data_IF_297985260144
#
_entry.id   IF_297985260144
#
_cell.length_a   1.000
_cell.length_b   1.000
_cell.length_c   1.000
_cell.angle_alpha   90.00
_cell.angle_beta   90.00
_cell.angle_gamma   90.00
#
_symmetry.space_group_name_H-M   'P 1'
#
loop_
_entity.id
_entity.type
_entity.pdbx_description
1 polymer ?
#
# COMPACT_ATOMS: atom_id res chain seq x y z
N UNK A 1 10.23 3.10 15.97
CA UNK A 1 10.79 4.86 15.66
C UNK A 1 10.39 4.54 13.75
N UNK A 2 10.24 3.92 13.08
CA UNK A 2 9.32 3.65 11.46
C UNK A 2 8.16 4.57 11.94
N UNK A 3 7.61 4.91 12.63
CA UNK A 3 6.00 5.59 13.09
C UNK A 3 6.08 6.67 12.85
N UNK A 4 6.87 7.81 12.35
CA UNK A 4 7.40 9.10 12.26
C UNK A 4 7.37 8.95 10.52
N UNK A 5 6.79 10.35 10.22
CA UNK A 5 7.04 10.68 8.78
C UNK A 5 7.61 11.52 8.26
N UNK A 6 8.52 11.74 7.45
CA UNK A 6 9.39 13.05 7.07
C UNK A 6 8.50 14.33 6.93
N UNK A 7 7.03 14.00 6.52
CA UNK A 7 6.00 14.96 6.59
C UNK A 7 4.65 14.15 6.79
N UNK A 8 3.52 14.77 6.95
CA UNK A 8 2.43 13.79 7.56
C UNK A 8 1.55 14.41 6.31
N UNK A 9 0.97 13.31 5.52
CA UNK A 9 0.05 13.65 4.33
C UNK A 9 -1.37 13.86 4.61
N UNK A 10 -1.84 14.60 4.87
CA UNK A 10 -3.37 15.18 5.22
C UNK A 10 -4.37 14.18 4.43
N UNK A 11 -3.96 13.54 3.60
CA UNK A 11 -5.13 12.39 3.53
C UNK A 11 -4.35 10.93 3.69
N UNK A 12 -3.51 10.44 5.26
CA UNK A 12 -3.39 9.72 5.46
C UNK A 12 -3.86 8.55 6.22
N UNK A 13 -4.68 7.71 5.85
CA UNK A 13 -5.28 6.80 6.64
C UNK A 13 -4.89 6.05 8.16
N UNK A 14 -3.57 6.49 7.95
CA UNK A 14 -2.88 6.09 9.49
C UNK A 14 -2.45 7.14 10.32
N UNK A 15 -3.43 8.43 9.93
CA UNK A 15 -2.86 9.52 11.03
C UNK A 15 -3.02 9.23 12.35
N UNK A 16 -4.09 8.35 12.61
CA UNK A 16 -4.44 8.07 14.10
C UNK A 16 -3.22 7.36 14.75
N UNK A 17 -2.15 6.81 14.11
CA UNK A 17 -0.84 6.54 14.75
C UNK A 17 0.25 7.70 15.00
N UNK A 18 -0.27 8.46 15.08
CA UNK A 18 0.58 10.22 15.13
C UNK A 18 0.17 11.47 15.47
N UNK A 19 -1.62 10.88 16.74
CA UNK A 19 -1.71 11.85 17.21
C UNK A 19 -1.16 11.61 19.05
N UNK A 20 -0.31 10.91 19.22
CA UNK A 20 0.56 11.03 20.10
C UNK A 20 -0.18 9.83 21.42
N UNK A 21 -1.23 8.62 21.03
CA UNK A 21 -1.92 7.95 21.56
C UNK A 21 -1.00 7.02 21.73
N UNK A 22 0.05 6.58 22.52
CA UNK A 22 0.93 5.52 22.63
C UNK A 22 0.05 3.72 21.77
N UNK A 23 -1.59 3.86 22.77
CA UNK A 23 -1.93 2.65 22.85
C UNK A 23 -2.37 1.69 20.83
N UNK A 24 -1.95 3.54 20.16
CA UNK A 24 -2.40 2.70 18.94
C UNK A 24 -0.58 2.92 17.56
N UNK A 25 -0.13 3.04 18.31
CA UNK A 25 1.36 2.54 18.46
C UNK A 25 1.61 0.99 17.68
N UNK A 26 1.55 0.24 16.53
CA UNK A 26 1.99 -0.31 16.20
C UNK A 26 3.45 -0.60 16.04
N UNK A 27 4.78 -0.66 16.78
CA UNK A 27 5.84 -0.69 16.98
C UNK A 27 6.55 -1.94 17.23
N UNK A 28 6.96 -2.79 16.62
CA UNK A 28 7.79 -3.94 17.02
C UNK A 28 9.14 -3.39 17.48
N UNK A 29 9.63 -3.47 18.79
CA UNK A 29 10.67 -2.70 19.03
C UNK A 29 11.86 -3.53 19.48
N UNK A 30 11.47 -4.78 18.72
CA UNK A 30 12.80 -5.82 18.67
C UNK A 30 12.73 -6.66 17.57
N UNK A 31 13.83 -6.62 16.46
CA UNK A 31 14.07 -7.09 15.60
C UNK A 31 14.11 -8.76 15.46
N UNK A 32 14.42 -9.47 16.82
CA UNK A 32 14.74 -10.59 17.22
C UNK A 32 12.92 -11.09 17.38
N UNK A 33 12.10 -10.48 17.74
CA UNK A 33 10.66 -11.16 17.18
C UNK A 33 10.13 -11.48 16.06
N UNK A 34 10.76 -10.32 15.30
CA UNK A 34 10.90 -10.78 13.94
C UNK A 34 10.91 -12.19 13.43
N UNK A 35 12.53 -12.35 13.87
CA UNK A 35 13.27 -13.21 12.98
C UNK A 35 12.54 -14.41 13.46
N UNK A 36 12.40 -14.43 15.01
CA UNK A 36 11.98 -15.91 15.45
C UNK A 36 10.18 -16.46 14.66
N UNK A 37 9.45 -14.82 14.60
CA UNK A 37 8.35 -15.26 14.07
C UNK A 37 8.46 -16.13 12.26
N UNK A 38 9.35 -15.01 11.77
CA UNK A 38 9.73 -16.13 10.24
C UNK A 38 10.13 -17.01 10.26
N UNK A 39 11.37 -17.91 11.32
CA UNK A 39 12.33 -18.80 11.63
C UNK A 39 10.78 -20.14 11.68
N UNK A 40 9.58 -19.51 12.65
CA UNK A 40 8.76 -20.43 12.61
C UNK A 40 7.61 -20.52 11.47
N UNK A 41 7.85 -19.51 10.64
CA UNK A 41 6.83 -19.72 9.58
C UNK A 41 7.36 -19.49 8.15
N UNK A 42 7.98 -20.64 7.63
CA UNK A 42 9.05 -20.83 6.26
C UNK A 42 7.86 -20.56 4.92
N UNK A 43 6.78 -20.17 5.29
CA UNK A 43 5.97 -19.95 4.18
C UNK A 43 5.25 -18.38 3.87
N UNK A 44 6.38 -17.61 5.04
CA UNK A 44 6.11 -16.18 4.06
C UNK A 44 7.81 -16.23 3.76
N UNK A 45 7.57 -15.48 2.27
CA UNK A 45 8.55 -15.42 1.93
C UNK A 45 8.39 -13.72 1.11
N UNK A 46 7.65 -13.10 1.68
CA UNK A 46 7.81 -11.47 1.56
C UNK A 46 7.96 -10.68 3.26
N UNK A 47 8.67 -9.73 2.94
CA UNK A 47 8.51 -8.80 4.34
C UNK A 47 8.24 -7.58 3.58
N UNK A 48 7.28 -6.72 4.41
CA UNK A 48 7.12 -5.11 3.77
C UNK A 48 7.15 -4.34 5.13
N UNK A 49 8.51 -3.86 5.41
CA UNK A 49 8.51 -2.44 6.33
C UNK A 49 7.64 -1.36 5.46
N UNK A 50 6.75 -0.39 6.60
CA UNK A 50 5.65 0.02 6.35
C UNK A 50 5.39 0.59 8.26
N UNK A 51 4.05 1.29 8.38
CA UNK A 51 3.67 2.22 9.28
C UNK A 51 3.40 3.37 8.71
N UNK A 52 4.70 4.58 9.69
CA UNK A 52 5.01 5.71 9.07
C UNK A 52 6.07 5.43 7.87
N UNK A 53 6.90 6.22 7.57
CA UNK A 53 8.25 6.04 7.19
C UNK A 53 9.14 5.29 7.67
N UNK A 54 9.93 4.14 6.95
CA UNK A 54 11.18 3.33 7.49
C UNK A 54 12.13 4.31 6.77
N UNK A 55 12.44 4.90 5.53
CA UNK A 55 13.62 5.24 5.55
C UNK A 55 13.69 7.34 6.15
N UNK A 56 12.74 7.05 7.04
CA UNK A 56 12.71 8.55 8.15
C UNK A 56 14.01 7.98 9.16
N UNK A 57 14.08 6.45 9.45
CA UNK A 57 15.39 6.33 10.39
C UNK A 57 16.83 6.05 9.62
N UNK A 58 17.09 6.79 10.57
CA UNK A 58 18.88 6.55 10.30
C UNK A 58 19.38 5.13 9.66
N UNK A 59 20.04 5.16 8.84
CA UNK A 59 20.46 3.89 8.17
C UNK A 59 21.35 2.86 9.49
N UNK A 60 21.90 3.19 10.76
CA UNK A 60 21.97 2.28 11.59
C UNK A 60 21.09 1.88 12.06
N UNK A 61 19.88 2.32 12.26
CA UNK A 61 18.76 1.73 12.44
C UNK A 61 17.44 0.84 11.63
N UNK A 62 17.75 1.06 11.13
CA UNK A 62 16.99 0.41 9.41
C UNK A 62 17.81 -1.26 9.57
N UNK A 63 19.70 -0.81 9.40
CA UNK A 63 19.97 -2.34 9.28
C UNK A 63 19.71 -3.51 10.48
N UNK A 64 19.37 -2.45 11.12
CA UNK A 64 18.99 -3.66 12.89
C UNK A 64 17.73 -4.27 12.75
N UNK A 65 16.81 -3.64 11.53
CA UNK A 65 15.62 -4.74 10.88
C UNK A 65 15.82 -5.20 9.83
N UNK A 66 16.60 -4.87 8.82
CA UNK A 66 16.89 -5.50 7.41
C UNK A 66 18.30 -6.26 7.44
N UNK A 67 19.56 -6.62 8.28
CA UNK A 67 20.67 -7.44 8.12
C UNK A 67 20.25 -8.74 8.83
N UNK A 68 19.56 -8.66 10.11
CA UNK A 68 19.07 -9.98 10.46
C UNK A 68 17.68 -10.61 9.32
N UNK A 69 17.33 -10.53 8.52
CA UNK A 69 16.70 -11.13 7.24
C UNK A 69 17.57 -11.45 6.39
N UNK A 70 18.81 -11.14 6.59
CA UNK A 70 20.21 -11.21 5.43
C UNK A 70 20.50 -13.20 5.85
N UNK A 71 20.24 -13.34 7.22
CA UNK A 71 21.24 -14.60 8.42
C UNK A 71 21.14 -15.50 7.96
N UNK A 72 21.50 -17.22 7.86
CA UNK A 72 21.04 -18.20 7.54
C UNK A 72 19.80 -18.46 8.41
N UNK A 73 18.92 -19.36 7.96
CA UNK A 73 17.59 -19.63 8.55
C UNK A 73 16.78 -18.80 8.15
N UNK A 74 16.82 -17.34 7.46
CA UNK A 74 15.62 -16.82 6.64
C UNK A 74 16.17 -17.07 5.26
N UNK A 75 16.40 -18.00 4.36
CA UNK A 75 16.43 -18.12 3.23
C UNK A 75 15.18 -18.46 2.41
N UNK A 76 14.43 -18.31 2.70
CA UNK A 76 12.78 -18.24 2.76
C UNK A 76 12.29 -17.17 2.24
N UNK A 77 12.79 -16.04 2.71
CA UNK A 77 12.05 -14.79 2.92
C UNK A 77 12.98 -14.00 1.53
N UNK A 78 12.51 -14.26 0.60
CA UNK A 78 12.86 -13.90 -1.02
C UNK A 78 13.10 -12.14 -1.16
N UNK A 79 11.78 -11.59 -0.46
CA UNK A 79 11.64 -9.90 -0.88
C UNK A 79 11.91 -9.50 0.31
N UNK A 80 12.62 -7.94 0.20
CA UNK A 80 12.44 -7.17 1.25
C UNK A 80 11.47 -6.12 0.35
N UNK A 81 10.43 -5.58 0.82
CA UNK A 81 9.73 -4.13 0.59
C UNK A 81 9.80 -3.01 1.68
N UNK A 82 10.12 -1.91 1.24
CA UNK A 82 10.28 -0.64 1.69
C UNK A 82 9.55 0.35 1.29
N UNK A 83 8.03 0.23 2.16
CA UNK A 83 7.07 1.49 1.77
C UNK A 83 7.68 3.13 2.02
N UNK A 84 7.65 3.77 1.30
CA UNK A 84 8.13 5.41 1.79
C UNK A 84 7.99 5.91 0.31
N UNK A 85 7.64 7.72 1.37
CA UNK A 85 7.33 8.99 0.57
C UNK A 85 8.49 9.70 0.59
N UNK A 86 10.02 8.97 1.04
CA UNK A 86 11.07 9.84 1.42
C UNK A 86 11.80 10.32 0.11
N UNK A 87 11.59 9.60 -1.28
CA UNK A 87 12.02 9.90 -2.53
C UNK A 87 11.14 11.35 -2.72
N UNK A 88 9.79 11.24 -2.45
CA UNK A 88 8.97 12.57 -2.84
C UNK A 88 9.25 14.00 -1.69
N UNK A 89 9.41 13.61 -0.48
CA UNK A 89 9.22 14.65 0.20
C UNK A 89 10.75 15.13 0.97
N UNK A 90 11.61 14.15 0.93
CA UNK A 90 13.29 14.71 1.23
C UNK A 90 14.11 13.54 0.68
N UNK A 91 14.14 13.84 -0.96
CA UNK A 91 15.20 13.30 -1.90
C UNK A 91 16.74 13.32 -1.24
N UNK A 92 17.08 14.25 -0.58
CA UNK A 92 17.91 14.60 0.30
C UNK A 92 18.71 13.19 0.72
N UNK A 93 17.58 12.44 1.60
CA UNK A 93 17.82 11.32 2.16
C UNK A 93 18.62 9.94 1.75
N UNK A 94 18.80 9.94 0.13
CA UNK A 94 19.77 9.30 -0.84
C UNK A 94 20.80 10.26 -2.00
N UNK A 95 20.69 11.35 -1.44
CA UNK A 95 21.77 12.12 -2.15
C UNK A 95 22.93 12.55 -0.73
N UNK A 96 22.38 13.53 -0.22
CA UNK A 96 23.13 14.52 0.66
C UNK A 96 23.19 13.90 2.18
N UNK A 97 22.05 13.25 2.85
CA UNK A 97 21.94 13.06 4.12
C UNK A 97 23.24 12.54 4.45
N UNK A 98 24.04 13.13 5.68
CA UNK A 98 25.43 12.21 5.41
C UNK A 98 24.98 10.88 6.13
N UNK A 99 23.95 10.21 6.00
CA UNK A 99 24.18 8.65 6.18
C UNK A 99 23.45 7.93 4.59
N UNK A 100 23.44 9.21 3.45
CA UNK A 100 22.94 8.31 2.69
C UNK A 100 23.76 7.11 1.40
N UNK A 101 24.78 7.57 1.62
CA UNK A 101 25.39 6.59 1.11
C UNK A 101 25.76 5.19 1.93
N UNK A 102 25.93 5.46 3.10
CA UNK A 102 25.30 4.20 3.92
C UNK A 102 23.83 3.51 3.50
N UNK A 103 22.95 4.13 3.66
CA UNK A 103 21.62 3.41 3.37
C UNK A 103 22.23 2.67 1.61
N UNK A 104 22.13 3.36 0.83
CA UNK A 104 22.50 2.72 -0.35
C UNK A 104 23.32 1.22 -0.80
N UNK A 105 24.43 1.80 0.28
CA UNK A 105 25.59 0.39 0.33
C UNK A 105 24.30 -1.23 1.01
N UNK A 106 23.76 -0.52 1.86
CA UNK A 106 22.75 -1.32 2.75
C UNK A 106 21.35 -1.91 1.66
N UNK A 107 21.36 -1.29 0.59
CA UNK A 107 20.28 -1.69 -0.52
C UNK A 107 21.05 -2.68 -1.38
N UNK A 108 22.47 -2.33 -1.61
CA UNK A 108 23.18 -3.41 -2.60
C UNK A 108 23.54 -4.60 -1.68
N UNK A 109 23.57 -4.32 -0.14
CA UNK A 109 24.22 -5.75 0.53
C UNK A 109 22.55 -6.73 0.09
N UNK A 110 21.47 -6.37 0.46
CA UNK A 110 20.17 -6.79 0.39
C UNK A 110 20.41 -7.85 -1.23
N UNK A 111 20.44 -7.16 -1.97
CA UNK A 111 20.66 -7.40 -3.63
C UNK A 111 22.07 -8.29 -3.77
N UNK A 112 22.77 -7.91 -3.47
CA UNK A 112 24.17 -9.06 -3.19
C UNK A 112 23.43 -10.23 -2.36
N UNK A 113 23.20 -10.54 -1.54
CA UNK A 113 22.18 -11.25 -0.80
C UNK A 113 21.56 -12.40 -1.54
N UNK A 114 21.42 -11.88 -2.86
CA UNK A 114 20.10 -13.01 -3.56
C UNK A 114 18.70 -12.57 -3.07
N UNK A 115 18.70 -11.58 -2.70
CA UNK A 115 16.95 -11.16 -2.40
C UNK A 115 16.70 -9.99 -3.06
N UNK A 116 15.55 -10.09 -3.11
CA UNK A 116 14.88 -9.64 -4.35
C UNK A 116 14.25 -7.79 -3.60
N UNK A 117 15.16 -6.36 -3.38
CA UNK A 117 14.44 -5.40 -2.87
C UNK A 117 13.48 -4.31 -3.82
N UNK A 118 12.45 -4.40 -3.31
CA UNK A 118 11.68 -3.48 -4.00
C UNK A 118 11.17 -2.36 -2.95
N UNK A 119 11.64 -0.78 -3.33
CA UNK A 119 11.04 -0.10 -3.05
C UNK A 119 9.95 0.66 -3.15
N UNK A 120 8.83 0.92 -2.75
CA UNK A 120 7.63 1.11 -3.01
C UNK A 120 7.35 2.60 -2.56
N UNK A 121 7.37 3.34 -3.74
CA UNK A 121 7.71 4.91 -3.42
C UNK A 121 6.41 5.69 -3.73
N UNK A 122 6.18 6.05 -2.92
CA UNK A 122 4.91 7.51 -3.06
C UNK A 122 5.09 8.58 -3.62
N UNK A 123 4.49 8.73 -4.77
CA UNK A 123 4.52 9.77 -5.66
C UNK A 123 2.89 10.39 -5.96
N UNK A 124 2.50 10.97 -5.67
CA UNK A 124 0.77 11.54 -5.75
C UNK A 124 0.53 12.75 -7.22
N UNK A 125 1.43 13.38 -6.88
CA UNK A 125 1.72 14.35 -8.56
C UNK A 125 2.82 14.71 -9.57
N UNK A 126 2.73 14.54 -10.59
CA UNK A 126 4.47 14.92 -11.14
C UNK A 126 5.35 15.53 -10.85
N UNK A 127 4.50 17.12 -10.08
CA UNK A 127 5.33 18.21 -9.28
C UNK A 127 6.70 17.60 -8.15
N UNK A 128 6.14 16.64 -7.99
CA UNK A 128 7.09 15.54 -6.74
C UNK A 128 8.18 15.11 -7.36
N UNK A 129 8.65 14.96 -8.74
CA UNK A 129 9.29 14.16 -9.44
C UNK A 129 10.41 15.72 -10.64
N UNK A 130 9.65 16.86 -10.47
CA UNK A 130 10.09 17.85 -11.10
C UNK A 130 11.64 18.05 -10.63
N UNK A 131 11.85 18.10 -9.68
CA UNK A 131 13.43 18.95 -9.36
C UNK A 131 14.22 17.14 -9.61
N UNK A 132 15.68 18.30 -10.02
CA UNK A 132 17.16 17.24 -10.45
C UNK A 132 17.43 16.25 -9.23
N UNK A 133 17.03 16.80 -7.91
CA UNK A 133 17.36 16.08 -6.64
C UNK A 133 16.61 14.97 -6.53
N UNK A 134 15.31 15.17 -6.98
CA UNK A 134 13.98 14.00 -6.50
C UNK A 134 14.30 12.58 -7.46
N UNK A 135 14.90 13.69 -9.19
CA UNK A 135 15.21 12.27 -10.14
C UNK A 135 16.73 11.37 -9.69
N UNK A 136 17.83 12.64 -8.88
CA UNK A 136 19.11 11.49 -8.41
C UNK A 136 18.55 10.83 -7.54
N UNK A 137 17.97 11.19 -6.66
CA UNK A 137 17.30 10.16 -5.30
C UNK A 137 16.86 8.79 -5.96
N UNK A 138 15.90 8.79 -7.27
CA UNK A 138 15.26 7.67 -7.72
C UNK A 138 16.54 6.95 -8.54
N UNK A 139 17.34 7.77 -9.09
CA UNK A 139 18.59 7.00 -10.33
C UNK A 139 19.38 6.28 -8.96
N UNK A 140 19.81 7.01 -8.04
CA UNK A 140 20.69 6.47 -7.15
C UNK A 140 20.02 4.99 -6.23
N UNK A 141 18.67 5.06 -6.07
CA UNK A 141 18.17 3.51 -5.63
C UNK A 141 18.22 2.65 -6.87
N UNK A 142 17.48 3.07 -7.85
CA UNK A 142 17.93 2.28 -9.03
C UNK A 142 19.09 1.18 -9.49
N UNK A 143 20.23 2.19 -9.12
CA UNK A 143 21.94 1.71 -9.32
C UNK A 143 22.52 0.84 -8.68
N UNK A 144 21.40 0.75 -7.06
CA UNK A 144 21.75 -0.20 -5.97
C UNK A 144 21.73 -1.86 -6.43
N UNK A 145 20.52 -2.16 -7.34
CA UNK A 145 19.71 -3.02 -8.42
C UNK A 145 18.61 -3.03 -7.38
N UNK A 146 18.18 -2.37 -6.48
CA UNK A 146 16.45 -2.51 -5.65
C UNK A 146 15.82 -1.86 -7.23
N UNK A 147 14.45 -2.43 -7.12
CA UNK A 147 13.48 -2.27 -8.03
C UNK A 147 12.30 -0.95 -7.29
N UNK A 148 12.49 0.30 -7.79
CA UNK A 148 11.67 0.95 -7.28
C UNK A 148 9.63 0.80 -8.32
N UNK A 149 9.13 0.69 -7.17
CA UNK A 149 7.38 0.56 -7.69
C UNK A 149 6.57 1.99 -7.10
N UNK A 150 6.07 2.76 -7.93
CA UNK A 150 5.46 3.43 -7.74
C UNK A 150 3.60 3.32 -7.40
N UNK A 151 3.36 4.18 -6.18
CA UNK A 151 2.12 4.39 -6.01
C UNK A 151 1.46 5.22 -5.37
N UNK A 152 0.53 5.31 -5.30
CA UNK A 152 -0.44 6.76 -4.69
C UNK A 152 -2.09 6.26 -4.55
N UNK A 153 -2.66 6.85 -4.03
CA UNK A 153 -4.46 7.03 -3.49
C UNK A 153 -4.11 8.06 -5.26
N UNK A 154 -5.60 7.98 -5.70
CA UNK A 154 -6.45 9.40 -6.27
C UNK A 154 -7.00 9.81 -5.10
N UNK A 155 -6.14 11.14 -5.14
CA UNK A 155 -6.85 12.45 -4.23
C UNK A 155 -7.87 13.52 -4.53
N UNK A 156 -9.05 13.99 -4.42
CA UNK A 156 -9.50 15.28 -4.74
C UNK A 156 -8.74 16.02 -4.44
N UNK A 157 -8.89 17.53 -5.52
CA UNK A 157 -7.78 18.60 -5.97
C UNK A 157 -6.47 18.03 -5.70
N UNK A 158 -6.10 16.88 -5.91
CA UNK A 158 -4.73 16.86 -5.78
C UNK A 158 -3.98 16.42 -7.52
N UNK A 159 -4.80 14.98 -7.28
CA UNK A 159 -4.38 14.44 -8.68
C UNK A 159 -5.64 13.47 -8.97
N UNK A 160 -6.67 14.13 -9.48
CA UNK A 160 -8.12 13.72 -9.79
C UNK A 160 -8.18 14.40 -11.04
N UNK A 161 -6.89 14.06 -11.84
CA UNK A 161 -6.82 14.80 -13.35
C UNK A 161 -6.26 13.77 -14.07
N UNK A 162 -6.88 12.62 -15.08
CA UNK A 162 -5.81 12.08 -15.80
C UNK A 162 -4.38 12.50 -16.54
N UNK A 163 -4.02 13.34 -16.88
CA UNK A 163 -2.96 14.25 -17.35
C UNK A 163 -2.02 14.29 -16.32
N UNK A 164 -2.20 14.60 -14.74
CA UNK A 164 -1.55 14.66 -14.00
C UNK A 164 -0.63 13.15 -13.98
N UNK A 165 -1.94 12.34 -13.98
CA UNK A 165 -1.42 10.59 -14.03
C UNK A 165 -0.10 10.06 -15.12
N UNK A 166 -0.91 10.33 -16.19
CA UNK A 166 -0.59 9.79 -17.76
C UNK A 166 1.31 10.59 -17.20
N UNK A 167 1.33 12.17 -17.23
CA UNK A 167 2.46 12.94 -16.76
C UNK A 167 3.72 12.23 -16.08
N UNK A 168 3.13 11.60 -14.72
CA UNK A 168 3.56 11.08 -13.50
C UNK A 168 4.15 9.38 -13.87
N UNK A 169 3.25 8.60 -14.38
CA UNK A 169 3.69 7.31 -15.05
C UNK A 169 4.59 7.44 -15.83
N UNK A 170 4.45 8.05 -17.01
CA UNK A 170 5.56 8.46 -18.16
C UNK A 170 7.10 8.64 -17.69
N UNK A 171 6.89 9.82 -16.36
CA UNK A 171 8.03 10.23 -15.72
C UNK A 171 8.86 9.17 -15.28
N UNK A 172 7.62 8.03 -14.22
CA UNK A 172 8.44 6.86 -13.67
C UNK A 172 9.07 6.00 -14.36
N UNK A 173 8.02 5.69 -15.77
CA UNK A 173 8.98 4.89 -16.40
C UNK A 173 10.38 5.05 -17.33
N UNK A 174 10.29 6.72 -17.40
CA UNK A 174 11.70 7.49 -17.75
C UNK A 174 12.78 7.21 -17.33
N UNK A 175 12.38 7.46 -15.91
CA UNK A 175 13.09 7.44 -14.41
C UNK A 175 13.83 5.73 -14.38
N UNK A 176 13.09 4.70 -15.21
CA UNK A 176 13.58 2.84 -14.52
C UNK A 176 12.69 2.94 -13.17
N UNK A 177 11.28 3.17 -13.08
CA UNK A 177 11.07 3.21 -12.04
C UNK A 177 9.55 2.53 -12.55
N UNK A 178 8.95 1.43 -12.11
CA UNK A 178 7.74 0.74 -11.99
C UNK A 178 6.20 1.90 -11.94
N UNK A 179 5.25 2.05 -12.65
CA UNK A 179 4.29 2.17 -12.25
C UNK A 179 3.06 1.03 -11.79
N UNK A 180 2.71 1.25 -10.13
CA UNK A 180 2.35 -0.02 -9.89
C UNK A 180 0.88 -0.19 -9.40
N UNK A 181 0.19 0.87 -8.80
CA UNK A 181 -1.10 1.20 -8.18
C UNK A 181 -1.19 2.39 -8.18
N UNK A 182 -2.51 2.62 -8.56
CA UNK A 182 -3.59 3.74 -8.13
C UNK A 182 -4.56 3.48 -7.64
N UNK A 183 -4.29 3.64 -6.00
CA UNK A 183 -5.35 3.24 -5.46
C UNK A 183 -6.60 4.27 -4.81
N UNK A 184 -7.84 3.90 -4.80
CA UNK A 184 -8.96 4.91 -3.51
C UNK A 184 -8.76 4.66 -2.78
N UNK A 185 -8.68 6.21 -2.42
CA UNK A 185 -8.69 7.16 -1.34
C UNK A 185 -9.49 6.28 -0.04
N UNK A 186 -8.36 5.76 0.59
CA UNK A 186 -9.07 5.08 2.01
C UNK A 186 -9.82 5.71 3.17
N UNK A 187 -10.74 5.66 3.81
CA UNK A 187 -11.66 6.52 4.71
C UNK A 187 -10.32 7.13 5.59
N UNK A 188 -9.92 8.23 5.13
CA UNK A 188 -9.15 9.30 6.43
C UNK A 188 -10.31 10.29 7.52
N UNK A 189 -9.56 10.95 8.67
CA UNK A 189 -10.06 11.90 9.14
C UNK A 189 -10.84 12.97 8.37
N UNK A 190 -10.59 13.12 7.07
CA UNK A 190 -10.95 14.48 6.11
C UNK A 190 -11.52 13.78 4.92
N UNK A 191 -11.64 11.90 4.97
CA UNK A 191 -12.33 11.39 3.68
C UNK A 191 -13.27 12.27 2.60
N UNK A 192 -14.32 12.93 3.76
CA UNK A 192 -14.99 14.07 2.23
C UNK A 192 -14.39 14.79 1.83
N UNK A 193 -13.46 15.37 1.76
CA UNK A 193 -12.49 16.60 0.90
C UNK A 193 -11.60 15.48 0.27
N UNK A 194 -10.95 14.26 0.11
CA UNK A 194 -11.05 13.70 -0.58
C UNK A 194 -10.89 12.47 -1.33
N UNK A 195 -12.27 12.12 -1.05
CA UNK A 195 -12.76 11.35 -2.12
C UNK A 195 -13.11 11.47 -3.23
N UNK A 196 -13.41 10.38 -4.05
CA UNK A 196 -13.29 10.44 -5.92
C UNK A 196 -14.10 9.55 -5.54
N UNK A 197 -15.17 9.49 -6.29
CA UNK A 197 -16.49 7.84 -6.79
C UNK A 197 -15.66 7.37 -7.49
N UNK A 198 -16.25 5.60 -7.41
CA UNK A 198 -15.51 4.71 -7.97
C UNK A 198 -15.61 5.15 -9.66
N UNK A 199 -16.52 5.34 -9.95
CA UNK A 199 -16.90 5.74 -11.55
C UNK A 199 -16.18 6.99 -12.44
N UNK A 200 -15.97 7.77 -11.65
CA UNK A 200 -15.11 8.93 -11.51
C UNK A 200 -13.26 8.40 -11.52
N UNK A 201 -13.26 7.77 -10.64
CA UNK A 201 -11.86 6.78 -10.56
C UNK A 201 -11.63 6.04 -11.90
N UNK A 202 -12.23 5.61 -12.23
CA UNK A 202 -12.60 4.83 -13.34
C UNK A 202 -12.01 5.53 -14.31
N UNK A 203 -12.74 6.76 -14.61
CA UNK A 203 -12.38 7.41 -16.01
C UNK A 203 -11.37 8.09 -15.84
N UNK A 204 -10.90 8.86 -14.72
CA UNK A 204 -9.44 9.10 -14.93
C UNK A 204 -8.50 7.88 -15.13
N UNK A 205 -8.67 7.14 -14.38
CA UNK A 205 -7.51 5.90 -14.83
C UNK A 205 -7.74 5.25 -16.18
N UNK A 206 -8.73 5.30 -17.01
CA UNK A 206 -8.82 4.74 -18.21
C UNK A 206 -8.11 5.98 -19.21
N UNK A 207 -8.67 7.06 -18.97
CA UNK A 207 -8.25 8.32 -19.79
C UNK A 207 -6.57 8.21 -19.84
N UNK A 208 -6.18 8.59 -18.70
CA UNK A 208 -4.58 8.36 -18.30
C UNK A 208 -3.71 6.79 -18.91
N UNK A 209 -4.47 5.43 -18.94
CA UNK A 209 -3.75 4.27 -18.93
C UNK A 209 -3.82 4.50 -20.76
N UNK A 210 -4.77 4.91 -21.22
CA UNK A 210 -4.53 4.95 -22.68
C UNK A 210 -3.88 5.94 -23.40
N UNK A 211 -3.21 6.83 -22.64
CA UNK A 211 -2.06 8.06 -23.05
C UNK A 211 -1.02 7.48 -22.55
N UNK A 212 -0.37 6.16 -22.06
CA UNK A 212 1.11 5.84 -21.64
C UNK A 212 1.31 4.34 -22.30
N UNK A 213 2.64 4.52 -22.44
CA UNK A 213 3.19 3.28 -23.13
C UNK A 213 2.80 1.85 -22.05
N UNK A 214 3.01 0.57 -23.09
CA UNK A 214 3.37 -0.50 -22.60
C UNK A 214 3.70 -0.84 -21.02
N UNK A 215 4.90 -0.19 -21.08
CA UNK A 215 5.63 -0.28 -19.61
C UNK A 215 4.87 0.54 -18.30
N UNK A 216 4.49 1.78 -18.99
CA UNK A 216 3.41 2.36 -18.01
C UNK A 216 1.81 1.55 -18.02
N UNK A 217 1.32 1.19 -18.69
CA UNK A 217 0.31 0.02 -18.94
C UNK A 217 0.39 -0.99 -17.30
N UNK A 218 1.28 -1.46 -17.21
CA UNK A 218 2.14 -2.23 -15.83
C UNK A 218 0.93 -2.03 -14.50
N UNK A 219 0.44 -0.58 -14.59
CA UNK A 219 -0.23 0.14 -13.18
C UNK A 219 -1.36 -0.86 -13.24
N UNK A 220 -1.90 -1.06 -11.57
CA UNK A 220 -3.10 -1.37 -11.60
C UNK A 220 -4.05 -0.53 -10.91
N UNK A 221 -5.06 -0.39 -11.47
CA UNK A 221 -6.24 0.72 -10.64
C UNK A 221 -7.34 1.05 -11.15
N UNK A 222 -8.47 1.68 -10.77
CA UNK A 222 -8.63 2.21 -9.49
C UNK A 222 -8.50 1.24 -8.73
N UNK A 223 -7.74 0.87 -7.48
CA UNK A 223 -7.62 -0.89 -6.45
C UNK A 223 -8.15 0.12 -5.12
N UNK A 224 -9.15 -0.72 -4.26
CA UNK A 224 -9.24 -0.85 -3.23
C UNK A 224 -8.67 -1.78 -2.05
N UNK A 225 -7.89 -1.32 -0.81
CA UNK A 225 -7.31 -2.72 0.21
C UNK A 225 -7.83 -2.48 1.02
N UNK A 226 -9.36 -3.37 0.63
CA UNK A 226 -10.48 -3.33 1.90
C UNK A 226 -10.46 -4.36 2.72
N UNK A 227 -11.31 -4.43 3.74
CA UNK A 227 -11.36 -5.56 4.41
C UNK A 227 -11.37 -6.88 4.25
N UNK A 228 -12.28 -7.56 2.75
CA UNK A 228 -12.10 -8.66 2.49
C UNK A 228 -10.84 -9.16 1.69
N UNK A 229 -9.98 -8.06 1.37
CA UNK A 229 -8.80 -8.07 0.51
C UNK A 229 -8.70 -7.06 -0.28
N UNK A 230 -7.77 -7.22 -1.64
CA UNK A 230 -7.71 -5.91 -2.32
C UNK A 230 -8.56 -6.40 -3.97
N UNK A 231 -9.27 -5.39 -3.61
CA UNK A 231 -10.26 -5.07 -5.14
C UNK A 231 -10.08 -4.07 -6.31
N UNK A 232 -10.01 -4.69 -7.50
CA UNK A 232 -10.29 -3.46 -8.26
C UNK A 232 -11.12 -3.53 -9.00
N UNK A 233 -11.50 -2.36 -9.66
CA UNK A 233 -12.17 -1.86 -10.54
C UNK A 233 -12.14 -1.99 -11.25
N UNK A 234 -12.61 -2.92 -12.67
CA UNK A 234 -11.75 -3.43 -13.47
C UNK A 234 -12.74 -2.70 -14.93
N UNK A 235 -13.75 -2.52 -14.68
CA UNK A 235 -14.72 -1.71 -15.36
C UNK A 235 -16.22 -1.32 -15.61
N UNK A 236 -16.74 -0.73 -16.06
CA UNK A 236 -18.33 -0.98 -16.44
C UNK A 236 -19.01 -1.17 -17.44
N UNK A 237 -19.78 -2.36 -16.99
CA UNK A 237 -20.40 -3.29 -18.13
C UNK A 237 -22.03 -2.97 -17.91
N UNK A 238 -22.91 -3.35 -19.28
CA UNK A 238 -23.86 -3.49 -19.72
C UNK A 238 -24.21 -5.13 -19.24
N UNK A 239 -24.65 -5.96 -18.29
CA UNK A 239 -25.02 -6.95 -18.28
C UNK A 239 -26.36 -7.24 -18.03
N UNK A 240 -27.33 -8.44 -19.08
CA UNK A 240 -28.86 -8.46 -18.73
C UNK A 240 -29.88 -7.07 -18.53
N UNK A 241 -28.88 -6.24 -19.09
CA UNK A 241 -30.00 -4.87 -18.89
C UNK A 241 -30.07 -3.74 -17.69
N UNK A 242 -28.91 -4.30 -16.91
CA UNK A 242 -28.40 -4.08 -15.42
C UNK A 242 -26.78 -3.25 -15.60
N UNK A 243 -26.50 -1.72 -15.80
CA UNK A 243 -25.55 -1.38 -15.70
C UNK A 243 -24.87 -1.78 -14.04
N UNK A 244 -23.59 -2.08 -14.48
CA UNK A 244 -22.99 -2.60 -12.71
C UNK A 244 -21.59 -2.24 -13.17
N UNK A 245 -20.68 -2.05 -12.16
CA UNK A 245 -19.31 -2.70 -11.64
C UNK A 245 -19.13 -3.97 -12.38
N UNK A 246 -17.59 -3.99 -12.75
CA UNK A 246 -17.12 -5.37 -13.24
C UNK A 246 -15.85 -5.13 -11.65
N UNK A 247 -15.80 -5.81 -11.08
CA UNK A 247 -14.82 -6.00 -9.72
C UNK A 247 -14.18 -7.29 -9.80
N UNK A 248 -12.61 -7.12 -9.35
CA UNK A 248 -11.88 -7.97 -9.23
C UNK A 248 -11.53 -8.13 -8.30
N UNK A 249 -11.20 -9.44 -7.20
CA UNK A 249 -10.61 -9.72 -6.05
C UNK A 249 -8.92 -9.61 -6.31
N UNK A 250 -8.21 -8.76 -6.66
CA UNK A 250 -6.84 -8.89 -7.03
C UNK A 250 -5.80 -9.61 -5.88
N UNK A 251 -6.65 -9.89 -3.88
CA UNK A 251 -6.11 -10.52 -3.65
C UNK A 251 -6.86 -10.69 -2.65
N UNK A 252 -7.30 -11.97 -2.01
CA UNK A 252 -8.35 -12.02 -0.82
C UNK A 252 -7.79 -12.53 0.53
N UNK A 253 -8.41 -12.29 1.90
CA UNK A 253 -8.07 -12.76 3.45
C UNK A 253 -8.40 -14.62 3.08
N UNK A 254 -9.21 -14.74 2.02
CA UNK A 254 -9.18 -16.31 1.78
C UNK A 254 -8.35 -16.44 0.48
N UNK A 255 -7.18 -16.83 0.30
CA UNK A 255 -6.58 -17.46 -0.96
C UNK A 255 -7.29 -17.87 -2.61
N UNK A 256 -8.35 -18.69 -2.08
CA UNK A 256 -9.44 -18.95 -2.74
C UNK A 256 -10.26 -17.82 -3.56
N UNK A 257 -10.62 -16.46 -2.70
CA UNK A 257 -10.96 -15.35 -3.58
C UNK A 257 -10.24 -14.82 -4.54
N UNK A 258 -8.68 -15.26 -4.76
CA UNK A 258 -8.19 -14.40 -5.51
C UNK A 258 -8.25 -14.69 -6.89
N UNK A 259 -8.34 -13.64 -8.02
CA UNK A 259 -8.41 -13.90 -9.05
C UNK A 259 -9.98 -13.82 -9.33
N UNK A 260 -10.73 -13.67 -8.27
CA UNK A 260 -12.41 -13.41 -8.68
C UNK A 260 -12.76 -12.39 -8.90
N UNK A 261 -13.51 -12.44 -10.53
CA UNK A 261 -14.44 -11.40 -10.40
C UNK A 261 -15.96 -11.51 -10.20
N UNK A 262 -16.59 -10.40 -9.75
CA UNK A 262 -18.18 -10.38 -9.40
C UNK A 262 -18.28 -8.73 -9.84
N UNK A 263 -19.54 -8.83 -9.84
CA UNK A 263 -20.41 -7.24 -10.21
C UNK A 263 -21.21 -7.09 -8.92
N UNK A 264 -21.10 -5.21 -8.66
CA UNK A 264 -22.08 -4.66 -8.28
C UNK A 264 -22.94 -3.69 -8.82
N UNK A 265 -24.06 -3.49 -8.67
CA UNK A 265 -24.47 -2.18 -9.13
C UNK A 265 -24.42 -1.16 -8.95
N UNK A 266 -23.92 -0.52 -10.35
CA UNK A 266 -23.55 0.92 -10.88
C UNK A 266 -24.12 1.75 -9.77
N UNK A 267 -23.14 2.28 -9.19
CA UNK A 267 -23.70 3.57 -8.27
C UNK A 267 -22.63 5.03 -8.55
N UNK A 268 -22.85 5.99 -9.17
CA UNK A 268 -22.41 7.05 -9.59
C UNK A 268 -21.78 8.00 -8.26
N UNK A 269 -22.24 7.78 -6.99
CA UNK A 269 -22.00 8.26 -5.74
C UNK A 269 -20.89 7.48 -4.89
N UNK A 270 -20.93 5.78 -5.04
CA UNK A 270 -20.34 5.06 -4.31
C UNK A 270 -18.67 5.87 -4.32
N UNK A 271 -17.95 5.61 -3.09
CA UNK A 271 -16.86 6.36 -3.18
C UNK A 271 -15.60 4.89 -2.68
N UNK A 272 -16.53 3.73 -1.66
CA UNK A 272 -15.80 2.56 -1.18
C UNK A 272 -16.14 1.48 -1.76
N UNK A 273 -15.82 0.21 -1.22
CA UNK A 273 -16.77 -0.94 -1.54
C UNK A 273 -17.77 -0.87 -0.61
N UNK A 274 -17.70 -0.49 0.74
CA UNK A 274 -18.90 -0.87 1.48
C UNK A 274 -20.09 -0.40 1.22
N UNK A 275 -19.74 0.72 0.38
CA UNK A 275 -21.52 2.00 -0.79
C UNK A 275 -21.82 0.95 -1.95
N UNK A 276 -20.68 -0.15 -1.67
CA UNK A 276 -21.31 -1.05 -3.47
C UNK A 276 -22.42 -2.40 -2.85
N UNK A 277 -23.56 -2.63 -3.69
CA UNK A 277 -24.77 -3.58 -3.46
C UNK A 277 -24.27 -4.56 -4.65
N UNK A 278 -24.43 -5.89 -4.45
CA UNK A 278 -24.77 -6.91 -4.97
C UNK A 278 -25.47 -6.70 -6.22
N UNK A 279 -24.91 -6.82 -7.71
CA UNK A 279 -25.54 -6.94 -8.45
C UNK A 279 -27.00 -8.14 -9.02
N UNK A 280 -27.79 -7.97 -9.56
CA UNK A 280 -28.26 -9.32 -10.13
C UNK A 280 -29.38 -9.69 -8.98
N UNK A 281 -29.95 -9.00 -7.97
CA UNK A 281 -30.74 -9.50 -7.39
C UNK A 281 -30.13 -10.44 -6.11
N UNK A 282 -28.79 -10.18 -6.35
CA UNK A 282 -28.06 -11.00 -5.14
C UNK A 282 -27.94 -10.61 -3.55
N UNK A 283 -28.44 -10.66 -2.58
CA UNK A 283 -28.44 -10.69 -0.85
C UNK A 283 -26.98 -9.98 -0.56
N UNK A 284 -25.87 -10.72 -1.22
CA UNK A 284 -24.15 -10.81 -0.76
C UNK A 284 -23.46 -10.95 -1.17
N UNK A 285 -21.85 -9.82 -1.70
CA UNK A 285 -21.01 -10.44 -2.11
C UNK A 285 -20.51 -11.64 -1.73
N UNK A 286 -19.60 -12.73 -3.02
CA UNK A 286 -19.48 -14.20 -2.38
C UNK A 286 -18.56 -14.37 -1.37
N UNK A 287 -17.79 -12.99 -1.02
CA UNK A 287 -16.86 -13.09 -0.16
C UNK A 287 -17.33 -12.90 1.73
N UNK A 288 -18.55 -12.48 1.43
CA UNK A 288 -19.49 -11.85 2.70
C UNK A 288 -19.42 -12.80 3.54
N UNK A 289 -20.24 -14.15 3.20
CA UNK A 289 -19.96 -15.18 4.39
C UNK A 289 -18.61 -15.84 4.59
N UNK A 290 -17.75 -16.08 4.36
CA UNK A 290 -16.39 -16.35 4.64
C UNK A 290 -16.06 -15.24 5.58
N UNK A 291 -16.38 -13.79 5.55
CA UNK A 291 -15.72 -12.87 6.02
C UNK A 291 -16.63 -13.20 7.23
N UNK A 292 -17.38 -13.05 7.50
CA UNK A 292 -18.43 -13.29 8.62
C UNK A 292 -17.97 -14.31 9.46
N UNK A 293 -17.44 -15.46 9.21
CA UNK A 293 -17.15 -16.37 9.69
C UNK A 293 -15.66 -16.35 10.64
N UNK A 294 -14.88 -15.32 9.86
CA UNK A 294 -13.63 -15.24 10.39
C UNK A 294 -13.48 -13.99 11.20
N UNK A 295 -14.24 -13.06 11.11
CA UNK A 295 -14.74 -12.18 12.31
C UNK A 295 -15.41 -12.45 13.37
N UNK A 296 -16.11 -13.85 13.87
CA UNK A 296 -16.77 -14.26 14.61
C UNK A 296 -15.73 -15.10 14.86
N UNK A 297 -14.81 -16.21 14.46
CA UNK A 297 -13.62 -16.88 14.80
C UNK A 297 -12.88 -15.87 16.06
N UNK A 298 -12.23 -14.79 15.22
CA UNK A 298 -11.63 -14.02 15.50
C UNK A 298 -12.10 -13.62 16.84
N UNK A 299 -13.33 -12.93 17.44
CA UNK A 299 -14.04 -12.53 18.48
C UNK A 299 -14.35 -13.59 19.73
N UNK A 300 -13.95 -15.10 18.95
CA UNK A 300 -13.73 -16.25 20.11
C UNK A 300 -12.64 -16.50 20.64
N UNK A 301 -11.65 -15.96 20.09
CA UNK A 301 -10.46 -16.26 21.23
C UNK A 301 -10.12 -15.50 22.23
N UNK A 302 -9.97 -16.64 23.48
CA UNK A 302 -9.67 -16.04 24.55
C UNK A 302 -8.55 -14.72 24.57
N UNK A 303 -8.29 -13.28 24.68
CA UNK A 303 -7.50 -12.41 25.30
C UNK A 303 -6.84 -12.76 26.18
N UNK A 304 -5.67 -13.44 25.72
CA UNK A 304 -4.29 -13.80 26.39
C UNK A 304 -4.06 -12.25 27.71
N UNK A 305 -3.93 -12.80 28.43
CA UNK A 305 -4.16 -11.67 29.63
C UNK A 305 -2.92 -10.64 29.86
N UNK A 306 -3.89 -9.29 29.98
CA UNK A 306 -3.58 -8.26 29.98
C UNK A 306 -3.72 -6.79 29.62
N UNK A 307 -5.05 -6.19 29.07
CA UNK A 307 -5.31 -5.30 28.61
C UNK A 307 -6.50 -5.46 29.63
N UNK A 308 -7.37 -4.27 30.31
CA UNK A 308 -8.88 -4.06 30.20
C UNK A 308 -9.76 -3.85 29.51
N UNK A 309 -11.02 -4.41 29.65
CA UNK A 309 -12.19 -4.64 28.64
C UNK A 309 -12.22 -3.12 27.32
N UNK A 310 -12.25 -3.44 26.42
CA UNK A 310 -12.73 -2.05 25.36
C UNK A 310 -14.37 -1.85 25.76
N UNK A 311 -14.81 -0.98 25.75
CA UNK A 311 -16.12 -0.06 25.88
C UNK A 311 -16.61 -0.81 24.52
N UNK A 312 -18.03 -1.91 24.32
CA UNK A 312 -18.55 -2.06 23.19
C UNK A 312 -18.85 -0.88 22.66
N UNK A 313 -19.22 0.11 22.80
CA UNK A 313 -19.17 0.98 22.03
C UNK A 313 -18.65 2.32 21.19
N UNK A 314 -17.34 1.67 21.45
CA UNK A 314 -16.52 2.74 21.05
C UNK A 314 -16.20 2.84 19.82
N UNK A 315 -16.07 3.38 18.42
CA UNK A 315 -15.35 3.19 17.02
C UNK A 315 -14.83 2.34 16.94
N UNK A 316 -14.62 0.56 16.31
CA UNK A 316 -13.83 0.30 16.26
C UNK A 316 -12.31 0.82 15.42
N UNK A 317 -11.33 0.76 16.41
CA UNK A 317 -9.96 1.25 15.97
C UNK A 317 -9.47 0.50 14.33
N UNK A 318 -8.67 1.18 13.49
CA UNK A 318 -8.44 0.42 11.92
C UNK A 318 -7.61 -0.57 12.32
N UNK A 319 -8.13 -1.90 12.50
CA UNK A 319 -7.78 -3.25 12.50
C UNK A 319 -6.21 -3.31 12.34
N UNK A 320 -5.28 -4.25 12.32
CA UNK A 320 -4.03 -4.35 12.09
C UNK A 320 -4.17 -4.92 10.91
N UNK A 321 -4.66 -4.40 9.45
CA UNK A 321 -4.36 -4.89 8.12
C UNK A 321 -3.07 -3.93 7.91
N UNK A 322 -2.08 -3.82 8.38
CA UNK A 322 -1.12 -3.08 7.91
C UNK A 322 0.30 -3.78 8.01
N UNK A 323 0.29 -4.84 8.91
CA UNK A 323 1.23 -6.22 8.74
C UNK A 323 0.64 -7.14 7.99
N UNK A 324 0.62 -6.62 6.57
CA UNK A 324 1.38 -7.96 5.22
C UNK A 324 2.35 -7.98 6.03
N UNK A 325 2.88 -9.46 6.45
CA UNK A 325 3.57 -10.14 6.22
C UNK A 325 3.94 -10.74 5.05
#
# INVERSE_FOLDING_TARGET
QGQTCHAYCTYCFRWAQFVGLDALKFASREADTLTRYLGAHPEVTDVLFTGGDPLVMKTAVLRRYVEPLLQPGLEHVQTIRLGTKAPAYWPYRFVTDRDADDLLRLFEQVVRAGKHLAVMAHFSHPAELSTPVAEAALRRIIDTGAVVRCQAPLIRHVNDDADAWAAMWTKQVRLGAVPYYLFVERDTGPKHYFEVPLARALDIYQDAYRRVSGLGRTVRGPSMSATPGKVLVDGVAEVAGEKVFVLKMVQGRDPAWAGRTFFARYDEQAAWLDDLRPAFGRDAFFFEPGLRQMKASARALPVLQGGTPLDPTAPEPPGPEAAQV
#
